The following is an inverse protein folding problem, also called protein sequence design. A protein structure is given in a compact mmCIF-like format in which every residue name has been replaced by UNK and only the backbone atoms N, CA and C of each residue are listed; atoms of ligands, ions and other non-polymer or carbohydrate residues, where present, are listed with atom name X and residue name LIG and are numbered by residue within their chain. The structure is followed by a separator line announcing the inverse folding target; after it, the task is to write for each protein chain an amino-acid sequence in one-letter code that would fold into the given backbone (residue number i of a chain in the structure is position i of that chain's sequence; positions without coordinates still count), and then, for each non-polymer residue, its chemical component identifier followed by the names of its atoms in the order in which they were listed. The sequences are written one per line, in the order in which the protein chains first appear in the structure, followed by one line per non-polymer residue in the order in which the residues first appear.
data_IF_309276812933
#
_entry.id   IF_309276812933
#
_cell.length_a   1.000
_cell.length_b   1.000
_cell.length_c   1.000
_cell.angle_alpha   90.00
_cell.angle_beta   90.00
_cell.angle_gamma   90.00
#
_symmetry.space_group_name_H-M   'P 1'
#
loop_
_entity.id
_entity.type
_entity.pdbx_description
1 polymer ?
#
# COMPACT_ATOMS: atom_id res chain seq x y z
N UNK A 1 -27.56 -47.07 -17.54
CA UNK A 1 -28.29 -47.33 -16.03
C UNK A 1 -28.08 -45.85 -15.64
N UNK A 2 -29.02 -45.29 -15.06
CA UNK A 2 -30.32 -45.33 -14.32
C UNK A 2 -29.85 -44.89 -12.84
N UNK A 3 -30.57 -44.09 -12.36
CA UNK A 3 -31.26 -43.75 -11.67
C UNK A 3 -30.56 -42.52 -10.34
N UNK A 4 -30.64 -42.22 -9.92
CA UNK A 4 -32.48 -41.85 -8.96
C UNK A 4 -32.29 -40.38 -8.54
N UNK A 5 -33.13 -39.27 -8.50
CA UNK A 5 -33.79 -38.30 -8.24
C UNK A 5 -34.18 -38.37 -6.55
N UNK A 6 -33.41 -37.26 -5.84
CA UNK A 6 -34.83 -37.31 -4.56
C UNK A 6 -34.57 -36.04 -4.14
N UNK A 7 -35.92 -35.84 -4.41
CA UNK A 7 -37.00 -34.39 -3.90
C UNK A 7 -37.58 -34.68 -2.51
N UNK A 8 -37.21 -33.96 -1.91
CA UNK A 8 -38.05 -33.45 -0.45
C UNK A 8 -38.25 -32.53 -0.05
N UNK A 9 -39.72 -31.98 -0.63
CA UNK A 9 -40.33 -31.15 -0.13
C UNK A 9 -41.07 -31.35 1.25
N UNK A 10 -40.88 -30.44 1.89
CA UNK A 10 -42.15 -30.13 3.34
C UNK A 10 -43.10 -28.83 3.22
N UNK A 11 -44.01 -28.99 2.96
CA UNK A 11 -44.19 -27.54 2.87
C UNK A 11 -45.33 -27.29 4.51
N UNK A 12 -45.38 -26.47 4.76
CA UNK A 12 -46.77 -25.79 5.67
C UNK A 12 -46.88 -25.67 7.41
N UNK A 13 -46.69 -24.89 8.02
CA UNK A 13 -47.85 -24.26 8.76
C UNK A 13 -48.08 -22.76 9.43
N UNK A 14 -48.72 -22.24 8.90
CA UNK A 14 -49.54 -21.00 9.08
C UNK A 14 -49.90 -21.23 10.46
N UNK A 15 -49.77 -20.11 11.33
CA UNK A 15 -50.96 -19.98 12.66
C UNK A 15 -50.60 -18.17 13.02
N UNK A 16 -51.91 -17.60 12.68
CA UNK A 16 -52.67 -16.39 12.74
C UNK A 16 -53.12 -16.40 14.06
N UNK A 17 -52.61 -15.11 14.74
CA UNK A 17 -53.51 -14.64 16.28
C UNK A 17 -53.22 -13.44 15.87
N UNK A 18 -54.42 -13.06 15.92
CA UNK A 18 -54.95 -11.42 16.20
C UNK A 18 -55.31 -11.04 17.48
N UNK A 19 -54.76 -9.94 18.15
CA UNK A 19 -55.34 -9.30 19.15
C UNK A 19 -54.64 -8.01 19.46
N UNK A 20 -56.00 -7.04 18.75
CA UNK A 20 -55.98 -6.00 19.26
C UNK A 20 -56.42 -5.49 20.50
N UNK A 21 -55.42 -4.67 21.58
CA UNK A 21 -55.98 -4.09 22.57
C UNK A 21 -55.68 -2.41 22.31
N UNK A 22 -56.71 -1.59 23.07
CA UNK A 22 -56.56 -0.23 22.92
C UNK A 22 -55.75 0.43 24.20
N UNK A 23 -55.07 1.87 23.07
CA UNK A 23 -55.33 2.79 23.95
C UNK A 23 -55.37 3.85 25.66
N UNK A 24 -54.35 3.99 25.62
CA UNK A 24 -54.22 5.88 26.37
C UNK A 24 -53.16 6.29 25.82
N UNK A 25 -53.54 7.59 25.76
CA UNK A 25 -52.49 9.06 25.32
C UNK A 25 -51.82 8.95 26.97
N UNK A 26 -50.68 8.95 27.31
CA UNK A 26 -49.87 10.05 28.58
C UNK A 26 -48.50 11.02 27.84
N UNK A 27 -49.35 11.94 27.98
CA UNK A 27 -48.87 12.95 28.69
C UNK A 27 -46.88 13.48 28.00
N UNK A 28 -46.90 14.04 27.07
CA UNK A 28 -45.50 14.95 26.93
C UNK A 28 -44.83 15.82 28.09
N UNK A 29 -44.09 15.19 28.76
CA UNK A 29 -42.80 15.89 29.59
C UNK A 29 -41.23 16.31 28.57
N UNK A 30 -40.93 17.50 28.28
CA UNK A 30 -40.00 17.66 27.24
C UNK A 30 -38.58 17.10 28.13
N UNK A 31 -38.06 15.72 27.51
CA UNK A 31 -36.50 15.88 27.87
C UNK A 31 -35.59 16.80 27.60
N UNK A 32 -35.26 17.64 27.85
CA UNK A 32 -33.96 18.28 27.10
C UNK A 32 -32.74 17.13 27.22
N UNK A 33 -32.60 17.49 25.99
CA UNK A 33 -31.33 16.95 25.35
C UNK A 33 -30.37 17.75 26.09
N UNK A 34 -29.88 17.03 27.02
CA UNK A 34 -28.24 17.23 26.77
C UNK A 34 -27.29 17.26 26.01
N UNK A 35 -26.82 17.90 24.86
CA UNK A 35 -26.17 17.71 24.18
C UNK A 35 -24.76 17.89 24.56
N UNK A 36 -24.22 16.47 24.55
CA UNK A 36 -22.76 15.97 24.55
C UNK A 36 -21.48 17.04 23.75
N UNK A 37 -21.00 17.80 24.20
CA UNK A 37 -19.59 18.31 23.23
C UNK A 37 -18.90 17.23 22.64
N UNK A 38 -19.72 17.02 21.42
CA UNK A 38 -19.02 16.03 20.28
C UNK A 38 -17.43 16.50 20.19
N UNK A 39 -16.78 16.27 20.90
CA UNK A 39 -15.07 16.13 20.37
C UNK A 39 -14.95 15.53 19.39
N UNK A 40 -14.96 16.42 18.35
CA UNK A 40 -14.24 16.37 16.83
C UNK A 40 -12.98 16.49 17.17
N UNK A 41 -12.56 15.40 17.15
CA UNK A 41 -10.96 14.65 17.27
C UNK A 41 -10.42 15.26 16.10
N UNK A 42 -9.49 15.99 16.36
CA UNK A 42 -8.85 16.89 15.04
C UNK A 42 -8.07 16.04 14.04
N UNK A 43 -9.03 15.24 13.18
CA UNK A 43 -7.97 14.12 12.60
C UNK A 43 -6.78 15.95 11.69
N UNK A 44 -5.94 15.10 11.89
CA UNK A 44 -4.59 15.83 11.10
C UNK A 44 -5.18 15.65 9.57
N UNK A 45 -5.31 16.89 8.93
CA UNK A 45 -4.99 17.05 7.73
C UNK A 45 -3.93 17.10 7.07
N UNK A 46 -3.86 15.31 6.88
CA UNK A 46 -2.85 15.12 5.65
C UNK A 46 -2.64 16.06 4.42
N UNK A 47 -1.95 16.66 4.63
CA UNK A 47 -2.20 17.79 3.36
C UNK A 47 -2.02 16.85 1.52
N UNK A 48 -3.08 16.70 0.78
CA UNK A 48 -2.95 16.38 -0.28
C UNK A 48 -1.89 16.96 -0.99
N UNK A 49 -0.88 15.91 -1.76
CA UNK A 49 0.00 16.76 -2.50
C UNK A 49 -0.14 17.50 -3.33
N UNK A 50 0.55 19.05 -3.99
CA UNK A 50 -0.12 19.70 -4.72
C UNK A 50 -0.20 19.03 -6.26
N UNK A 51 -1.41 19.04 -7.06
CA UNK A 51 -1.24 18.37 -8.28
C UNK A 51 -0.19 18.42 -9.22
N UNK A 52 0.74 19.00 -8.96
CA UNK A 52 1.74 19.08 -10.23
C UNK A 52 2.62 18.30 -9.11
N UNK A 53 3.04 18.22 -8.06
CA UNK A 53 3.82 16.80 -7.14
C UNK A 53 3.79 15.94 -8.01
N UNK A 54 1.97 15.08 -7.80
CA UNK A 54 2.46 14.14 -8.29
C UNK A 54 1.74 13.73 -9.99
N UNK A 55 1.79 14.96 -10.51
CA UNK A 55 1.76 14.74 -12.08
C UNK A 55 3.18 14.59 -12.18
N UNK A 56 4.33 15.15 -11.37
CA UNK A 56 5.57 15.04 -12.11
C UNK A 56 6.20 14.16 -11.52
N UNK A 57 5.77 13.16 -9.89
CA UNK A 57 6.34 11.94 -9.91
C UNK A 57 5.72 10.79 -10.90
N UNK A 58 4.39 10.86 -11.12
CA UNK A 58 3.79 9.98 -12.31
C UNK A 58 4.74 9.82 -13.12
N UNK A 59 5.04 11.32 -13.83
CA UNK A 59 5.86 11.27 -15.06
C UNK A 59 6.96 10.28 -15.20
N UNK A 60 7.89 10.99 -13.55
CA UNK A 60 9.35 10.11 -13.88
C UNK A 60 8.93 8.55 -13.19
N UNK A 61 7.95 8.14 -12.76
CA UNK A 61 7.87 6.74 -12.70
C UNK A 61 6.98 6.03 -13.89
N UNK A 62 6.88 7.01 -15.08
CA UNK A 62 6.46 6.51 -16.42
C UNK A 62 7.94 6.30 -17.61
N UNK A 63 8.09 6.71 -16.78
CA UNK A 63 9.74 7.08 -17.76
C UNK A 63 10.38 5.59 -17.13
N UNK A 64 10.62 5.51 -16.31
CA UNK A 64 11.55 4.51 -15.11
C UNK A 64 10.59 3.02 -16.16
N UNK A 65 9.38 3.12 -16.20
CA UNK A 65 9.05 1.81 -16.38
C UNK A 65 8.90 1.54 -17.82
N UNK A 66 8.65 2.95 -18.88
CA UNK A 66 9.16 2.74 -20.34
C UNK A 66 10.08 2.22 -20.49
N UNK A 67 11.78 2.87 -19.78
CA UNK A 67 13.11 2.10 -19.97
C UNK A 67 12.92 0.92 -19.54
N UNK A 68 12.64 0.23 -18.53
CA UNK A 68 12.48 -0.98 -17.62
C UNK A 68 12.24 -2.36 -19.00
N UNK A 69 10.94 -1.53 -19.09
CA UNK A 69 9.91 -2.33 -20.46
C UNK A 69 10.94 -2.60 -21.72
N UNK A 70 11.60 -1.65 -22.07
CA UNK A 70 12.37 -1.51 -23.79
C UNK A 70 13.77 -2.29 -22.76
N UNK A 71 14.17 -2.26 -22.09
CA UNK A 71 15.49 -3.45 -21.33
C UNK A 71 14.96 -4.61 -21.52
N UNK A 72 13.48 -4.99 -20.64
CA UNK A 72 13.01 -6.58 -20.24
C UNK A 72 12.95 -6.82 -21.76
N UNK A 73 12.24 -6.48 -22.88
CA UNK A 73 11.95 -6.69 -24.19
C UNK A 73 13.54 -7.68 -25.31
N UNK A 74 14.63 -6.70 -24.52
CA UNK A 74 15.95 -7.79 -24.86
C UNK A 74 16.06 -8.57 -24.44
N UNK A 75 15.55 -9.30 -23.26
CA UNK A 75 15.99 -10.37 -22.75
C UNK A 75 15.02 -11.48 -23.54
N UNK A 76 15.61 -12.92 -23.19
CA UNK A 76 15.04 -13.93 -23.36
C UNK A 76 13.23 -14.15 -22.23
N UNK A 77 11.86 -14.37 -22.85
CA UNK A 77 11.10 -14.37 -22.04
C UNK A 77 11.39 -15.80 -21.08
N UNK A 78 10.93 -15.35 -19.80
CA UNK A 78 10.67 -16.60 -19.04
C UNK A 78 9.18 -17.30 -18.93
N UNK A 79 9.51 -18.77 -19.16
CA UNK A 79 8.11 -19.21 -19.20
C UNK A 79 7.20 -19.38 -17.47
N UNK A 80 6.29 -19.36 -17.28
CA UNK A 80 5.58 -19.85 -16.49
C UNK A 80 6.06 -21.44 -15.71
N UNK A 81 6.27 -21.68 -16.28
CA UNK A 81 7.19 -22.95 -15.63
C UNK A 81 8.37 -23.19 -15.39
N UNK A 82 9.02 -21.82 -15.32
CA UNK A 82 10.77 -21.63 -15.05
C UNK A 82 10.66 -21.87 -13.45
N UNK A 83 12.08 -22.70 -13.29
CA UNK A 83 12.71 -22.78 -12.12
C UNK A 83 13.01 -21.49 -11.45
N UNK A 84 12.75 -21.57 -9.79
CA UNK A 84 13.45 -20.35 -9.20
C UNK A 84 15.00 -19.86 -9.60
N UNK A 85 15.17 -20.51 -10.19
CA UNK A 85 16.77 -20.43 -10.61
C UNK A 85 16.65 -19.51 -11.79
N UNK A 86 16.18 -19.75 -12.69
CA UNK A 86 15.65 -19.51 -13.88
C UNK A 86 15.07 -17.96 -13.71
N UNK A 87 14.30 -17.43 -12.91
CA UNK A 87 13.59 -16.64 -12.97
C UNK A 87 15.33 -15.75 -11.76
N UNK A 88 15.35 -16.01 -10.95
CA UNK A 88 16.49 -15.14 -10.07
C UNK A 88 17.57 -14.84 -11.27
N UNK A 89 18.08 -15.85 -12.21
CA UNK A 89 18.73 -15.21 -13.32
C UNK A 89 18.58 -14.43 -14.07
N UNK A 90 17.18 -14.25 -14.67
CA UNK A 90 16.15 -13.33 -15.71
C UNK A 90 16.19 -12.10 -14.50
N UNK A 91 16.25 -12.15 -13.31
CA UNK A 91 16.05 -10.61 -12.45
C UNK A 91 16.90 -10.03 -12.45
N UNK A 92 18.40 -11.00 -11.98
CA UNK A 92 19.89 -10.30 -12.38
C UNK A 92 20.60 -10.02 -13.71
N UNK A 93 19.83 -10.69 -14.83
CA UNK A 93 20.34 -10.00 -16.07
C UNK A 93 18.78 -8.84 -16.02
N UNK A 94 17.86 -8.25 -15.77
CA UNK A 94 17.32 -7.16 -15.93
C UNK A 94 17.62 -6.35 -15.18
N UNK A 95 18.29 -6.41 -13.96
CA UNK A 95 18.71 -5.85 -12.27
C UNK A 95 20.23 -4.53 -13.54
N UNK A 96 20.82 -5.30 -14.21
CA UNK A 96 22.40 -5.33 -14.74
C UNK A 96 22.04 -4.60 -15.95
N UNK A 97 20.92 -4.53 -16.51
CA UNK A 97 20.47 -3.88 -17.78
C UNK A 97 19.91 -2.08 -17.24
N UNK A 98 19.19 -2.26 -16.00
CA UNK A 98 18.41 -1.59 -16.11
C UNK A 98 19.92 -0.47 -15.13
N UNK A 99 20.37 -0.85 -14.37
CA UNK A 99 21.53 -0.21 -13.35
C UNK A 99 22.58 0.44 -14.50
N UNK A 100 23.12 -0.74 -15.23
CA UNK A 100 23.68 0.43 -16.52
C UNK A 100 23.13 1.46 -17.13
N UNK A 101 21.67 1.53 -17.68
CA UNK A 101 21.26 2.49 -17.71
C UNK A 101 20.70 3.25 -17.31
N UNK A 102 20.87 3.28 -16.05
CA UNK A 102 20.71 4.10 -15.09
C UNK A 102 22.23 4.53 -14.32
N UNK A 103 23.47 3.94 -14.98
CA UNK A 103 24.82 4.55 -13.68
C UNK A 103 24.32 6.05 -12.98
N UNK A 104 23.99 7.21 -13.79
CA UNK A 104 23.82 8.28 -13.38
C UNK A 104 23.00 8.56 -12.04
N UNK A 105 21.87 7.11 -11.97
CA UNK A 105 20.53 7.69 -11.28
C UNK A 105 21.39 7.69 -9.97
N UNK A 106 20.77 8.76 -8.93
CA UNK A 106 20.32 9.22 -7.75
C UNK A 106 19.78 9.16 -6.85
N UNK A 107 19.64 9.38 -5.62
CA UNK A 107 18.25 9.62 -4.67
C UNK A 107 17.41 10.57 -5.13
N UNK A 108 16.91 11.15 -5.26
CA UNK A 108 15.52 11.99 -5.93
C UNK A 108 15.13 12.10 -7.00
N UNK A 109 15.54 11.18 -7.73
CA UNK A 109 15.58 11.57 -9.54
C UNK A 109 14.02 11.07 -9.63
N UNK A 110 13.46 9.75 -8.79
CA UNK A 110 12.07 9.74 -8.97
C UNK A 110 10.93 10.37 -7.70
N UNK A 111 11.49 10.19 -6.59
CA UNK A 111 11.22 11.04 -5.63
C UNK A 111 12.01 12.56 -5.32
N UNK A 112 11.21 13.17 -5.84
CA UNK A 112 11.96 14.99 -6.27
C UNK A 112 11.74 15.81 -4.32
N UNK A 113 12.56 16.64 -4.12
CA UNK A 113 12.14 16.75 -2.84
C UNK A 113 10.70 17.18 -2.25
N UNK A 114 9.96 17.89 -3.20
CA UNK A 114 8.31 18.34 -2.51
C UNK A 114 7.94 16.99 -2.69
N UNK A 115 7.67 15.79 -3.06
CA UNK A 115 7.55 14.34 -2.93
C UNK A 115 7.84 13.73 -1.84
N UNK A 116 9.18 14.13 -1.64
CA UNK A 116 9.84 13.19 -0.79
C UNK A 116 9.29 13.93 1.27
N UNK A 117 8.79 15.32 0.47
CA UNK A 117 8.34 16.61 2.16
C UNK A 117 7.02 15.87 2.28
N UNK A 118 6.75 15.49 1.23
CA UNK A 118 5.01 15.09 1.30
C UNK A 118 4.77 13.41 1.91
N UNK A 119 5.85 12.56 1.39
CA UNK A 119 5.63 11.28 1.77
C UNK A 119 6.31 11.39 3.68
N UNK A 120 7.44 12.01 4.28
CA UNK A 120 7.44 12.32 5.51
C UNK A 120 6.50 13.06 5.95
N UNK A 121 5.93 14.19 5.78
CA UNK A 121 4.53 14.71 5.92
C UNK A 121 3.30 13.14 6.39
N UNK A 122 2.96 12.44 5.26
CA UNK A 122 1.91 11.79 5.77
C UNK A 122 2.44 10.55 6.35
N UNK A 123 3.56 9.84 6.34
CA UNK A 123 4.07 8.66 7.28
C UNK A 123 3.94 9.48 8.83
N UNK A 124 4.56 10.55 9.29
CA UNK A 124 4.32 11.45 10.43
C UNK A 124 2.72 11.80 10.86
N UNK A 125 1.87 11.76 9.78
CA UNK A 125 0.37 11.99 9.77
C UNK A 125 -0.26 10.62 10.63
N UNK A 126 0.21 9.58 9.84
CA UNK A 126 -0.18 8.06 10.25
C UNK A 126 0.18 7.69 11.40
N UNK A 127 1.59 7.94 11.53
CA UNK A 127 1.88 7.19 13.33
C UNK A 127 1.89 9.08 14.26
N UNK A 128 1.01 9.56 13.90
CA UNK A 128 0.72 10.59 15.44
C UNK A 128 -0.56 10.04 15.51
N UNK A 129 -1.82 9.07 14.26
CA UNK A 129 -2.84 8.65 14.80
C UNK A 129 -2.68 7.81 16.03
N UNK A 130 -4.13 7.26 16.47
CA UNK A 130 -4.45 6.51 17.30
C UNK A 130 -3.44 5.29 17.07
N UNK A 131 -3.73 4.89 15.98
CA UNK A 131 -2.98 3.45 15.63
C UNK A 131 -1.37 3.70 15.66
N UNK A 132 -1.05 4.84 15.77
CA UNK A 132 0.90 5.04 15.44
C UNK A 132 1.94 4.41 15.89
N UNK A 133 1.75 4.33 17.13
CA UNK A 133 2.25 3.14 17.94
C UNK A 133 1.94 1.32 17.91
N UNK A 134 1.28 1.33 17.53
CA UNK A 134 1.19 -0.28 16.49
C UNK A 134 1.89 -0.51 15.22
N UNK A 135 1.34 0.89 14.14
CA UNK A 135 2.02 0.71 13.16
C UNK A 135 3.55 0.72 13.08
N UNK A 136 3.93 1.81 13.91
CA UNK A 136 5.36 2.18 14.30
C UNK A 136 6.28 0.60 14.94
N UNK A 137 5.70 0.12 15.62
CA UNK A 137 6.13 -1.38 16.37
C UNK A 137 6.20 -1.75 15.31
N UNK A 138 5.28 -2.91 14.23
CA UNK A 138 5.01 -3.54 13.55
C UNK A 138 6.11 -3.63 12.30
N UNK A 139 6.39 -1.86 11.72
CA UNK A 139 7.39 -1.77 11.12
C UNK A 139 8.42 -2.01 11.38
N UNK A 140 8.72 -1.68 12.64
CA UNK A 140 10.07 -1.57 13.20
C UNK A 140 10.45 -2.82 13.34
N UNK A 141 9.18 -4.20 13.52
CA UNK A 141 9.78 -5.45 14.06
C UNK A 141 9.94 -6.13 12.48
N UNK A 142 9.20 -5.61 11.52
CA UNK A 142 9.28 -6.49 10.48
C UNK A 142 10.66 -5.62 9.26
N UNK A 143 11.29 -4.16 9.92
CA UNK A 143 12.59 -4.23 8.96
C UNK A 143 13.73 -4.06 9.99
N UNK A 144 14.89 -4.75 9.92
CA UNK A 144 15.89 -4.59 10.46
C UNK A 144 16.62 -3.07 10.00
N UNK A 145 16.89 -2.58 11.21
CA UNK A 145 17.54 -1.11 10.67
C UNK A 145 19.42 -1.17 10.32
N UNK A 146 19.39 -0.21 9.91
CA UNK A 146 21.23 -0.06 9.45
C UNK A 146 21.39 -1.47 8.19
N UNK A 147 20.34 -1.27 7.60
CA UNK A 147 20.65 -2.01 6.21
C UNK A 147 20.90 -0.91 5.29
N UNK A 148 22.17 -1.24 4.40
CA UNK A 148 22.50 -0.02 3.64
C UNK A 148 22.06 0.04 1.99
N UNK A 149 21.56 0.61 1.84
CA UNK A 149 20.50 0.19 0.20
C UNK A 149 20.66 1.83 -0.74
N UNK A 150 21.24 1.77 -1.72
CA UNK A 150 21.46 2.54 -2.79
C UNK A 150 20.13 2.52 -4.10
N UNK A 151 20.09 3.67 -4.66
CA UNK A 151 19.26 3.50 -6.11
C UNK A 151 20.23 2.66 -6.72
N UNK A 152 19.98 1.56 -8.07
CA UNK A 152 19.84 0.71 -8.13
C UNK A 152 20.36 -0.29 -7.46
N UNK A 153 20.40 -0.89 -6.55
CA UNK A 153 21.11 -1.57 -5.41
C UNK A 153 19.54 -2.61 -6.38
N UNK A 154 20.27 -4.05 -6.06
CA UNK A 154 19.48 -5.60 -5.84
C UNK A 154 18.55 -5.13 -4.47
N UNK A 155 17.38 -5.02 -3.81
CA UNK A 155 16.77 -5.48 -2.88
C UNK A 155 17.63 -7.04 -2.24
N UNK A 156 17.79 -6.50 -0.83
CA UNK A 156 18.47 -8.11 -0.03
C UNK A 156 17.71 -8.78 0.31
N UNK A 157 18.11 -9.94 -0.58
CA UNK A 157 17.45 -11.28 -0.35
C UNK A 157 17.01 -11.58 1.12
N UNK A 158 17.39 -11.02 1.87
CA UNK A 158 17.46 -11.23 3.47
C UNK A 158 16.69 -10.56 4.04
N UNK A 159 16.14 -9.47 3.96
CA UNK A 159 14.93 -8.46 4.15
C UNK A 159 13.54 -9.12 3.92
N UNK A 160 12.96 -9.32 4.70
CA UNK A 160 11.70 -9.89 4.27
C UNK A 160 10.81 -8.96 3.83
N UNK A 161 9.94 -9.12 3.10
CA UNK A 161 9.16 -7.65 2.43
C UNK A 161 8.47 -7.40 3.31
N UNK A 162 8.50 -6.02 3.82
CA UNK A 162 7.52 -5.45 4.86
C UNK A 162 6.02 -5.14 4.41
N UNK A 163 5.35 -4.85 5.15
CA UNK A 163 3.88 -4.85 5.28
C UNK A 163 3.26 -3.61 4.99
N UNK A 164 3.28 -2.92 4.05
CA UNK A 164 2.55 -1.49 3.88
C UNK A 164 1.27 -1.25 4.86
N UNK A 165 1.33 -0.31 5.51
CA UNK A 165 0.09 0.08 6.09
C UNK A 165 -0.94 0.50 5.10
N UNK A 166 -2.10 0.20 5.68
CA UNK A 166 -2.95 0.58 4.36
C UNK A 166 -3.12 2.30 4.21
N UNK A 167 -3.39 2.88 5.77
CA UNK A 167 -3.30 4.23 5.26
C UNK A 167 -2.32 4.80 4.80
N UNK A 168 -1.25 5.17 4.57
CA UNK A 168 0.00 5.04 3.80
C UNK A 168 -0.39 4.85 2.52
N UNK A 169 -0.48 3.79 2.40
CA UNK A 169 -0.77 3.50 0.85
C UNK A 169 -2.14 3.61 0.34
N UNK A 170 -2.67 3.80 0.77
CA UNK A 170 -3.86 4.39 0.70
C UNK A 170 -3.98 6.01 -0.37
N UNK A 171 -3.12 6.88 0.66
CA UNK A 171 -2.68 8.21 0.35
C UNK A 171 -1.52 8.49 -0.28
N UNK A 172 -0.43 7.99 -0.78
CA UNK A 172 0.42 7.62 -2.14
C UNK A 172 -0.08 7.27 -3.18
N UNK A 173 0.66 7.77 -4.30
CA UNK A 173 0.14 8.12 -5.92
C UNK A 173 0.49 6.34 -5.76
N UNK A 174 -0.81 6.18 -6.98
CA UNK A 174 -1.14 4.64 -7.33
C UNK A 174 -0.07 4.49 -8.81
N UNK A 175 0.56 3.00 -8.16
CA UNK A 175 2.20 2.62 -8.99
C UNK A 175 1.41 1.41 -10.04
N UNK A 176 2.13 1.42 -11.41
CA UNK A 176 2.00 0.62 -12.44
C UNK A 176 2.37 -0.42 -12.15
N UNK A 177 2.08 -1.25 -12.41
CA UNK A 177 2.51 -2.97 -12.44
C UNK A 177 3.64 -3.29 -12.13
N UNK A 178 4.11 -4.07 -11.37
CA UNK A 178 5.66 -4.57 -11.06
C UNK A 178 6.37 -3.43 -10.28
N UNK A 179 5.84 -2.02 -9.87
CA UNK A 179 6.40 -1.46 -8.85
C UNK A 179 5.69 -1.46 -7.72
N UNK A 180 6.12 -1.28 -6.72
CA UNK A 180 5.99 -1.13 -4.90
C UNK A 180 6.68 -0.79 -4.13
N UNK A 181 6.00 0.28 -3.04
CA UNK A 181 6.46 1.13 -2.32
C UNK A 181 6.51 -0.37 -0.76
N UNK A 182 8.01 -0.24 -0.33
CA UNK A 182 8.37 -1.23 0.74
C UNK A 182 9.03 -0.22 1.55
N UNK A 183 9.03 -0.72 2.81
CA UNK A 183 10.04 0.06 4.09
C UNK A 183 10.76 -1.00 4.04
N UNK A 184 12.33 -0.07 3.80
CA UNK A 184 13.63 -0.56 4.48
C UNK A 184 13.95 0.20 5.79
N UNK A 185 14.19 -0.54 6.52
CA UNK A 185 14.87 0.57 8.32
C UNK A 185 13.55 1.46 7.74
N UNK A 186 14.76 3.25 7.94
CA UNK A 186 13.85 4.03 7.55
C UNK A 186 13.85 4.65 6.90
N UNK A 187 13.63 3.95 5.60
CA UNK A 187 12.89 4.92 4.45
C UNK A 187 11.90 4.07 4.08
N UNK A 188 11.34 4.43 3.19
CA UNK A 188 10.26 4.53 1.88
C UNK A 188 11.05 4.19 1.13
N UNK A 189 11.20 3.23 0.60
CA UNK A 189 11.44 2.80 -1.62
C UNK A 189 10.39 2.35 -2.47
N UNK A 190 10.79 2.62 -3.75
CA UNK A 190 10.55 2.23 -5.02
C UNK A 190 10.69 1.20 -5.19
N UNK A 191 10.67 0.01 -5.05
CA UNK A 191 11.03 -1.34 -5.53
C UNK A 191 10.14 -2.15 -6.83
N UNK A 192 11.13 -2.09 -7.35
CA UNK A 192 10.99 -2.96 -8.66
C UNK A 192 10.75 -4.26 -8.72
N UNK A 193 9.77 -5.26 -8.30
CA UNK A 193 9.72 -6.47 -8.36
C UNK A 193 10.19 -7.48 -9.70
N UNK A 194 10.08 -6.82 -10.64
CA UNK A 194 10.48 -7.50 -12.16
C UNK A 194 11.65 -7.96 -11.61
N UNK A 195 12.38 -6.53 -11.70
CA UNK A 195 14.07 -6.19 -11.55
C UNK A 195 14.84 -6.65 -10.25
N UNK A 196 13.54 -7.03 -9.58
CA UNK A 196 14.60 -6.76 -7.84
C UNK A 196 15.37 -5.72 -7.47
N UNK A 197 14.81 -4.35 -7.99
CA UNK A 197 15.85 -3.44 -8.00
C UNK A 197 15.52 -1.91 -7.29
N UNK A 198 15.87 -1.52 -6.57
CA UNK A 198 15.63 0.23 -5.58
C UNK A 198 15.72 0.58 -6.94
N UNK A 199 14.46 1.71 -6.61
CA UNK A 199 14.60 2.32 -8.19
C UNK A 199 14.74 3.81 -7.63
N UNK A 200 14.40 3.90 -6.19
CA UNK A 200 14.42 5.04 -5.36
C UNK A 200 13.90 4.99 -4.63
N UNK A 201 14.20 6.47 -3.38
CA UNK A 201 13.94 6.00 -1.81
C UNK A 201 13.88 7.71 -1.07
N UNK A 202 13.20 7.61 -0.31
CA UNK A 202 12.62 8.73 1.10
C UNK A 202 13.43 8.47 1.89
N UNK A 203 14.66 9.16 1.97
CA UNK A 203 15.33 9.08 3.80
C UNK A 203 14.07 9.25 5.14
N UNK A 204 14.19 9.01 6.16
CA UNK A 204 14.20 9.57 7.37
C UNK A 204 12.44 9.63 7.54
N UNK A 205 11.72 8.44 7.45
CA UNK A 205 10.57 8.81 7.15
C UNK A 205 9.67 8.29 8.28
N UNK A 206 10.29 7.78 9.54
CA UNK A 206 10.12 7.59 11.03
C UNK A 206 10.97 8.28 11.47
N UNK A 207 11.65 9.69 11.47
CA UNK A 207 12.34 10.55 12.17
C UNK A 207 10.81 11.82 12.64
N UNK A 208 10.42 11.87 13.62
CA UNK A 208 9.43 12.66 14.22
C UNK A 208 9.83 13.29 15.53
#
# INVERSE_FOLDING_TARGET
MRHSQMLVVFALAVLVATGCEKKTPQEEAPVTAKTAPETVAKQATIGTPGEGVVTEFNHRVEEYVALRKQLSGTLKKVPDTSSPKELDAHQRALLALVAKARADAKQGDVFQPEMQKFVRGLIRSVLAGPDGPKIRGSLMDENPMGVKIAVNDRYPDTIPMSTMPPDVLAALPKLPENLEYRFVGNRLILLDVEAHLVVDFVDNTFDV
#
